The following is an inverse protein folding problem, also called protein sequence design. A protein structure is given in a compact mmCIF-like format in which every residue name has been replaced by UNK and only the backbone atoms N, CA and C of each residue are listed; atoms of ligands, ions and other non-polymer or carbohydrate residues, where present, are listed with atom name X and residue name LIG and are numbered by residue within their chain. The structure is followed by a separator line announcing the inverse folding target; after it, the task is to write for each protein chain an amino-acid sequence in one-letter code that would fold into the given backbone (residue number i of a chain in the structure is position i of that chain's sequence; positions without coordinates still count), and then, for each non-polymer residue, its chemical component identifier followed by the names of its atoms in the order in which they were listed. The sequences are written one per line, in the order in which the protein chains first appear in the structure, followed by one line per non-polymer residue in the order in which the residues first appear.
data_IF_923860068942
#
_entry.id   IF_923860068942
#
_cell.length_a   1.000
_cell.length_b   1.000
_cell.length_c   1.000
_cell.angle_alpha   90.00
_cell.angle_beta   90.00
_cell.angle_gamma   90.00
#
_symmetry.space_group_name_H-M   'P 1'
#
loop_
_entity.id
_entity.type
_entity.pdbx_description
1 polymer ?
#
# COMPACT_ATOMS: atom_id res chain seq x y z
N UNK A 1 31.76 -12.99 23.33
CA UNK A 1 30.89 -13.23 24.21
C UNK A 1 30.78 -13.11 25.47
N UNK A 2 29.66 -12.96 25.26
CA UNK A 2 28.15 -12.96 25.42
C UNK A 2 28.01 -11.33 24.66
N UNK A 3 26.90 -10.31 24.22
CA UNK A 3 25.75 -10.90 23.88
C UNK A 3 25.04 -10.24 22.32
N UNK A 4 24.54 -10.54 21.79
CA UNK A 4 23.94 -10.02 19.97
C UNK A 4 23.43 -8.94 20.65
N UNK A 5 23.44 -7.80 19.74
CA UNK A 5 22.43 -6.29 20.14
C UNK A 5 22.38 -5.97 18.42
N UNK A 6 21.35 -6.50 18.29
CA UNK A 6 20.42 -6.68 16.80
C UNK A 6 19.27 -5.30 17.11
N UNK A 7 19.66 -4.41 16.46
CA UNK A 7 18.45 -3.01 16.90
C UNK A 7 18.86 -2.19 15.17
N UNK A 8 17.34 -2.60 14.32
CA UNK A 8 17.03 -2.25 13.32
C UNK A 8 15.54 -1.56 13.34
N UNK A 9 15.26 -0.54 12.73
CA UNK A 9 14.26 0.16 12.86
C UNK A 9 13.82 1.01 11.39
N UNK A 10 11.92 1.47 11.61
CA UNK A 10 11.13 2.31 10.95
C UNK A 10 10.85 2.27 9.58
N UNK A 11 9.57 1.96 9.35
CA UNK A 11 8.58 1.80 8.10
C UNK A 11 8.45 2.77 7.32
N UNK A 12 8.44 2.65 5.90
CA UNK A 12 6.97 3.53 5.23
C UNK A 12 5.88 2.49 4.08
N UNK A 13 4.60 2.95 4.85
CA UNK A 13 3.30 2.61 3.49
C UNK A 13 3.49 2.10 2.58
N UNK A 14 2.48 0.94 1.95
CA UNK A 14 2.11 0.90 0.62
C UNK A 14 0.63 1.07 0.10
N UNK A 15 0.11 1.64 -0.35
CA UNK A 15 -1.44 1.77 -0.18
C UNK A 15 -1.53 0.78 -1.48
N UNK A 16 -1.94 0.03 -1.25
CA UNK A 16 -2.51 -1.74 -2.30
C UNK A 16 -4.04 -1.38 -2.86
N UNK A 17 -3.86 -1.09 -3.78
CA UNK A 17 -5.51 -0.49 -4.58
C UNK A 17 -5.95 -1.72 -5.07
N UNK A 18 -5.81 -2.73 -5.23
CA UNK A 18 -6.21 -4.13 -6.06
C UNK A 18 -7.64 -4.31 -5.91
N UNK A 19 -7.80 -3.79 -7.37
CA UNK A 19 -8.97 -4.12 -7.88
C UNK A 19 -9.41 -4.21 -9.01
N UNK A 20 -9.52 -5.77 -9.73
CA UNK A 20 -10.46 -5.69 -10.87
C UNK A 20 -11.62 -5.52 -10.90
N UNK A 21 -12.50 -4.52 -11.72
CA UNK A 21 -13.76 -5.06 -11.82
C UNK A 21 -13.91 -5.93 -12.71
N UNK A 22 -14.41 -7.08 -12.31
CA UNK A 22 -14.93 -8.35 -13.07
C UNK A 22 -16.51 -7.37 -13.35
N UNK A 23 -16.92 -7.74 -14.67
CA UNK A 23 -18.21 -7.47 -15.28
C UNK A 23 -18.95 -7.52 -14.45
N UNK A 24 -20.23 -6.49 -15.01
CA UNK A 24 -21.70 -6.11 -14.64
C UNK A 24 -21.71 -7.55 -14.09
N UNK A 25 -21.91 -7.59 -12.55
CA UNK A 25 -22.70 -9.18 -11.88
C UNK A 25 -22.51 -8.75 -10.65
N UNK A 26 -23.59 -8.17 -10.20
CA UNK A 26 -24.20 -8.95 -8.79
C UNK A 26 -23.59 -8.64 -7.60
N UNK A 27 -22.32 -7.90 -7.46
CA UNK A 27 -21.34 -8.01 -6.17
C UNK A 27 -20.74 -6.68 -6.07
N UNK A 28 -21.06 -5.73 -5.18
CA UNK A 28 -19.97 -4.38 -4.78
C UNK A 28 -19.29 -4.77 -3.74
N UNK A 29 -19.11 -5.88 -3.04
CA UNK A 29 -17.77 -5.72 -2.50
C UNK A 29 -17.25 -6.53 -3.13
N UNK A 30 -15.73 -6.51 -2.55
CA UNK A 30 -14.66 -7.20 -2.42
C UNK A 30 -13.75 -7.10 -1.43
N UNK A 31 -13.23 -7.89 -1.12
CA UNK A 31 -12.10 -8.01 -0.22
C UNK A 31 -10.82 -8.64 -0.79
N UNK A 32 -9.61 -8.51 -0.65
CA UNK A 32 -8.43 -9.06 -1.17
C UNK A 32 -7.31 -9.20 0.55
N UNK A 33 -6.67 -10.49 0.40
CA UNK A 33 -5.73 -10.61 1.22
C UNK A 33 -4.44 -10.37 0.19
N UNK A 34 -3.05 -9.78 0.61
CA UNK A 34 -2.08 -9.99 -0.04
C UNK A 34 -0.84 -10.30 0.95
N UNK A 35 0.63 -10.26 -0.12
CA UNK A 35 1.52 -10.72 0.56
C UNK A 35 2.28 -10.55 -0.36
N UNK A 36 3.71 -8.97 0.03
CA UNK A 36 4.34 -8.27 -1.05
C UNK A 36 5.92 -8.32 -0.49
N UNK A 37 6.93 -8.50 -1.52
CA UNK A 37 8.76 -8.21 -1.11
C UNK A 37 8.08 -6.73 -1.75
N UNK A 38 9.25 -6.32 -0.78
CA UNK A 38 9.63 -4.31 -1.30
C UNK A 38 10.99 -4.09 -1.27
N UNK A 39 11.30 -3.23 -1.52
CA UNK A 39 12.45 -2.31 -1.52
C UNK A 39 12.13 -0.85 -1.21
N UNK A 40 12.62 -0.24 -0.87
CA UNK A 40 12.62 0.90 0.29
C UNK A 40 13.66 2.28 -0.03
N UNK A 41 14.06 3.25 -0.72
CA UNK A 41 14.68 4.23 -0.23
C UNK A 41 14.66 5.37 0.38
N UNK A 42 14.64 5.08 1.52
CA UNK A 42 13.89 5.40 2.63
C UNK A 42 14.61 7.20 2.95
N UNK A 43 14.05 8.31 3.45
CA UNK A 43 14.39 9.57 4.28
C UNK A 43 15.83 9.47 5.11
N UNK A 44 16.77 9.10 4.94
CA UNK A 44 18.08 9.31 5.62
C UNK A 44 18.14 10.60 6.81
N UNK A 45 17.81 11.99 5.76
CA UNK A 45 18.38 12.49 6.96
C UNK A 45 17.54 13.13 7.79
N UNK A 46 16.01 12.90 8.03
CA UNK A 46 14.81 13.16 8.51
C UNK A 46 14.96 12.46 9.72
N UNK A 47 15.10 11.23 9.72
CA UNK A 47 15.41 10.36 10.53
C UNK A 47 16.61 10.89 11.89
N UNK A 48 17.72 11.42 11.00
CA UNK A 48 18.63 11.80 11.82
C UNK A 48 17.86 13.22 13.01
N UNK A 49 17.26 13.58 12.34
CA UNK A 49 16.72 15.01 12.57
C UNK A 49 15.58 14.91 14.18
N UNK A 50 15.16 13.33 14.18
CA UNK A 50 14.34 12.95 15.26
C UNK A 50 14.95 12.24 16.39
N UNK A 51 16.25 12.48 16.67
CA UNK A 51 17.10 12.13 17.54
C UNK A 51 17.14 10.12 16.98
N UNK A 52 16.80 9.79 15.99
CA UNK A 52 16.71 8.50 16.25
C UNK A 52 17.86 7.63 16.16
N UNK A 53 17.87 7.01 16.88
CA UNK A 53 19.61 5.83 17.38
C UNK A 53 20.17 5.19 16.06
N UNK A 54 19.58 5.10 14.66
CA UNK A 54 19.85 4.62 13.68
C UNK A 54 19.84 5.73 12.30
N UNK A 55 20.10 7.03 12.95
CA UNK A 55 20.82 7.93 11.79
C UNK A 55 22.16 7.24 10.94
N UNK A 56 22.81 6.91 11.57
CA UNK A 56 23.72 5.86 10.21
C UNK A 56 23.73 4.93 9.03
N UNK A 57 22.39 4.73 8.94
CA UNK A 57 21.94 3.55 8.06
C UNK A 57 21.09 3.95 7.07
N UNK A 58 21.00 5.84 7.05
CA UNK A 58 20.07 6.22 6.06
C UNK A 58 20.27 6.24 4.69
N UNK A 59 21.58 5.19 3.88
CA UNK A 59 22.42 5.35 2.46
C UNK A 59 21.84 4.05 2.20
N UNK A 60 21.51 2.64 3.14
CA UNK A 60 20.79 1.66 2.82
C UNK A 60 19.70 1.63 2.30
N UNK A 61 19.89 0.66 1.11
CA UNK A 61 18.59 0.24 0.66
C UNK A 61 18.07 -0.56 1.40
N UNK A 62 17.00 -0.73 1.68
CA UNK A 62 16.21 -1.68 2.83
C UNK A 62 15.35 -2.83 2.16
N UNK A 63 15.30 -3.87 2.56
CA UNK A 63 14.50 -4.98 2.53
C UNK A 63 12.87 -4.86 2.83
N UNK A 64 11.85 -5.19 2.50
CA UNK A 64 10.55 -5.71 3.19
C UNK A 64 9.99 -6.69 3.06
N UNK A 65 9.24 -7.51 3.80
CA UNK A 65 8.08 -8.46 3.67
C UNK A 65 6.73 -7.13 3.87
N UNK A 66 5.88 -7.17 3.39
CA UNK A 66 4.68 -6.86 3.92
C UNK A 66 3.35 -7.88 3.55
N UNK A 67 2.14 -7.79 4.58
CA UNK A 67 1.06 -8.28 4.23
C UNK A 67 -0.35 -7.48 4.58
N UNK A 68 -0.78 -8.20 4.58
CA UNK A 68 -2.13 -7.21 4.85
C UNK A 68 -3.63 -7.85 3.91
N UNK A 69 -4.99 -6.81 4.14
CA UNK A 69 -5.82 -6.75 3.52
C UNK A 69 -6.43 -5.37 3.15
N UNK A 70 -7.15 -5.67 1.82
CA UNK A 70 -7.75 -4.54 1.47
C UNK A 70 -9.45 -5.21 0.87
N UNK A 71 -10.07 -4.01 1.12
CA UNK A 71 -11.82 -4.01 1.05
C UNK A 71 -12.07 -2.85 0.04
N UNK A 72 -13.14 -3.35 -0.87
CA UNK A 72 -13.50 -2.24 -1.34
C UNK A 72 -15.15 -2.23 -1.42
N UNK A 73 -15.80 -1.50 -1.80
CA UNK A 73 -17.09 -1.41 -2.03
C UNK A 73 -17.53 0.08 -3.12
N UNK A 74 -18.21 -0.99 -4.41
CA UNK A 74 -18.46 0.25 -5.03
C UNK A 74 -19.88 0.56 -5.20
N UNK A 75 -20.23 1.77 -5.02
CA UNK A 75 -21.56 2.62 -5.60
C UNK A 75 -21.74 3.25 -6.84
N UNK A 76 -22.26 2.80 -7.91
CA UNK A 76 -22.24 3.83 -9.03
C UNK A 76 -20.88 4.59 -9.38
N UNK A 77 -20.71 5.19 -9.32
CA UNK A 77 -19.38 6.16 -9.59
C UNK A 77 -18.72 6.20 -8.66
N UNK A 78 -19.30 6.04 -7.27
CA UNK A 78 -18.27 6.04 -6.01
C UNK A 78 -17.74 4.76 -5.86
N UNK A 79 -16.30 4.62 -5.24
CA UNK A 79 -15.86 3.42 -4.57
C UNK A 79 -15.00 4.29 -3.27
N UNK A 80 -15.84 3.06 -2.59
CA UNK A 80 -15.60 3.21 -0.96
C UNK A 80 -14.08 2.21 -0.76
N UNK A 81 -13.01 2.58 -0.04
CA UNK A 81 -12.20 1.34 -0.12
C UNK A 81 -11.61 1.92 1.14
N UNK A 82 -10.70 0.49 1.92
CA UNK A 82 -9.81 0.44 2.89
C UNK A 82 -8.63 -0.77 2.87
N UNK A 83 -7.54 -0.02 3.43
CA UNK A 83 -6.61 -1.09 3.55
C UNK A 83 -5.76 -1.05 4.60
N UNK A 84 -5.29 -2.48 5.57
CA UNK A 84 -4.63 -2.66 6.35
C UNK A 84 -3.51 -3.11 6.45
N UNK A 85 -2.09 -2.62 6.58
CA UNK A 85 -0.62 -3.34 5.92
C UNK A 85 0.14 -3.29 7.27
N UNK A 86 1.02 -4.72 7.51
CA UNK A 86 1.58 -4.83 8.21
C UNK A 86 3.22 -5.28 7.82
N UNK A 87 4.28 -4.92 8.52
CA UNK A 87 5.68 -4.97 7.63
C UNK A 87 6.21 -5.48 8.37
N UNK A 88 7.51 -6.23 8.22
CA UNK A 88 8.43 -7.45 8.50
C UNK A 88 9.56 -7.03 7.95
N UNK A 89 11.25 -6.74 8.65
CA UNK A 89 11.94 -6.44 7.84
C UNK A 89 12.90 -7.54 7.93
N UNK A 90 13.88 -7.21 6.88
CA UNK A 90 14.62 -8.41 6.66
C UNK A 90 15.45 -8.37 7.62
N UNK A 91 15.77 -9.95 8.68
CA UNK A 91 16.51 -10.21 9.65
C UNK A 91 15.54 -10.69 10.57
N UNK A 92 14.14 -11.50 10.40
CA UNK A 92 13.11 -12.38 10.74
C UNK A 92 13.01 -13.51 9.78
N UNK A 93 13.37 -14.73 10.47
CA UNK A 93 13.61 -16.03 9.97
C UNK A 93 12.03 -16.22 9.28
N UNK A 94 12.42 -16.46 8.28
CA UNK A 94 10.80 -17.19 6.96
C UNK A 94 11.07 -18.55 7.68
N UNK A 95 9.67 -19.02 6.99
CA UNK A 95 9.55 -20.48 7.17
C UNK A 95 8.86 -21.26 5.67
N UNK A 96 8.82 -22.39 5.71
CA UNK A 96 8.36 -23.10 4.11
C UNK A 96 7.22 -22.52 3.77
N UNK A 97 6.48 -22.00 4.31
CA UNK A 97 4.91 -22.10 4.20
C UNK A 97 3.83 -20.52 4.31
N UNK A 98 3.95 -20.19 3.13
CA UNK A 98 3.47 -18.59 2.90
C UNK A 98 1.86 -18.16 3.58
N UNK A 99 1.28 -19.07 3.88
CA UNK A 99 -0.18 -19.04 4.81
C UNK A 99 0.47 -18.62 6.04
N UNK A 100 0.95 -19.53 7.13
CA UNK A 100 2.10 -19.17 8.10
C UNK A 100 2.64 -18.07 7.81
N UNK A 101 3.54 -17.95 7.42
CA UNK A 101 4.29 -16.15 7.02
C UNK A 101 3.06 -14.90 6.93
N UNK A 102 1.98 -15.31 6.14
CA UNK A 102 1.04 -13.93 6.38
C UNK A 102 0.80 -13.42 7.66
N UNK A 103 0.48 -14.87 8.63
CA UNK A 103 -0.15 -15.19 9.98
C UNK A 103 1.22 -14.04 10.84
N UNK A 104 1.80 -14.55 10.86
CA UNK A 104 3.60 -14.01 11.42
C UNK A 104 3.41 -13.04 10.95
N UNK A 105 3.62 -12.05 9.93
CA UNK A 105 3.59 -10.44 9.18
C UNK A 105 2.45 -10.00 9.91
N UNK A 106 1.66 -10.42 10.36
CA UNK A 106 0.21 -9.63 10.96
C UNK A 106 0.09 -9.73 12.61
N UNK A 107 1.18 -10.87 13.08
CA UNK A 107 1.55 -10.92 14.76
C UNK A 107 2.75 -10.13 15.03
N UNK A 108 3.85 -10.33 14.28
CA UNK A 108 5.20 -9.82 14.58
C UNK A 108 5.09 -8.48 13.72
N UNK A 109 3.96 -7.79 12.80
CA UNK A 109 4.41 -5.95 12.89
C UNK A 109 4.55 -5.19 13.06
N UNK A 110 5.96 -4.75 12.68
CA UNK A 110 6.48 -3.65 13.26
C UNK A 110 6.18 -2.42 13.21
N UNK A 111 5.08 -1.94 12.58
CA UNK A 111 4.00 -1.34 11.84
C UNK A 111 3.13 -1.55 11.23
N UNK A 112 2.15 -0.94 11.53
CA UNK A 112 0.58 -1.67 10.97
C UNK A 112 0.06 0.29 10.45
N UNK A 113 0.08 0.39 9.00
CA UNK A 113 -0.71 1.47 8.49
C UNK A 113 -2.73 0.94 8.36
N UNK A 114 -2.72 1.78 8.69
CA UNK A 114 -4.57 1.46 8.01
C UNK A 114 -5.13 2.72 7.16
N UNK A 115 -5.02 2.59 5.87
CA UNK A 115 -5.90 3.26 4.93
C UNK A 115 -7.51 3.43 4.48
N UNK A 116 -7.98 4.28 4.54
CA UNK A 116 -9.63 4.59 4.25
C UNK A 116 -9.46 5.67 3.11
N UNK A 117 -10.05 5.54 1.54
CA UNK A 117 -10.53 6.36 1.07
C UNK A 117 -12.11 6.60 0.00
N UNK A 118 -12.06 7.58 -0.77
CA UNK A 118 -12.84 7.43 -1.97
C UNK A 118 -12.21 7.78 -3.48
N UNK A 119 -13.19 6.72 -4.16
CA UNK A 119 -12.96 7.57 -5.11
C UNK A 119 -13.80 7.68 -6.32
N UNK A 120 -14.14 8.65 -6.99
CA UNK A 120 -14.84 9.27 -7.83
C UNK A 120 -14.67 9.57 -8.97
N UNK A 121 -15.41 7.93 -9.90
CA UNK A 121 -15.01 7.71 -11.62
C UNK A 121 -15.59 8.87 -11.82
N UNK A 122 -14.72 9.99 -12.94
CA UNK A 122 -15.01 10.98 -14.10
C UNK A 122 -15.52 11.10 -15.21
N UNK A 123 -14.57 10.12 -15.78
CA UNK A 123 -14.67 9.66 -17.35
C UNK A 123 -13.96 8.24 -17.70
N UNK A 124 -14.78 7.57 -18.80
CA UNK A 124 -14.07 6.46 -19.45
C UNK A 124 -13.02 7.07 -20.33
N UNK A 125 -11.52 6.42 -20.39
CA UNK A 125 -10.50 6.74 -21.12
C UNK A 125 -10.24 5.76 -22.23
N UNK A 126 -10.27 5.40 -23.26
CA UNK A 126 -10.01 4.63 -24.72
C UNK A 126 -10.94 3.18 -24.31
N UNK A 127 -12.20 3.90 -23.94
CA UNK A 127 -13.63 3.00 -23.90
C UNK A 127 -13.63 1.81 -25.20
N UNK A 128 -13.37 2.05 -26.31
CA UNK A 128 -13.37 1.19 -27.21
C UNK A 128 -11.93 0.24 -27.60
N UNK A 129 -11.03 0.43 -26.60
CA UNK A 129 -9.87 -0.57 -27.09
C UNK A 129 -9.50 -1.43 -26.67
N UNK A 130 -8.65 -2.50 -25.98
CA UNK A 130 -8.35 -3.30 -25.64
C UNK A 130 -8.11 -3.49 -23.83
N UNK A 131 -8.05 -2.31 -23.32
CA UNK A 131 -7.74 -2.24 -22.51
C UNK A 131 -8.59 -0.52 -21.99
N UNK A 132 -9.57 -0.50 -21.96
CA UNK A 132 -10.09 0.68 -21.68
C UNK A 132 -9.87 0.65 -19.63
N UNK A 133 -9.76 2.18 -19.44
CA UNK A 133 -9.63 2.97 -18.25
C UNK A 133 -10.72 3.83 -18.13
N UNK A 134 -10.57 4.08 -16.77
CA UNK A 134 -11.34 5.27 -16.28
C UNK A 134 -10.41 6.37 -15.45
N UNK A 135 -10.66 7.39 -16.05
CA UNK A 135 -10.08 8.86 -14.79
C UNK A 135 -11.07 8.61 -13.90
N UNK A 136 -10.20 9.11 -12.28
CA UNK A 136 -11.14 9.20 -11.24
C UNK A 136 -10.19 9.93 -10.41
N UNK A 137 -10.69 11.04 -9.42
CA UNK A 137 -10.41 11.48 -8.35
C UNK A 137 -10.80 10.92 -7.26
N UNK A 138 -9.22 10.85 -6.19
CA UNK A 138 -9.13 9.98 -5.21
C UNK A 138 -8.73 11.10 -3.99
N UNK A 139 -9.68 10.79 -3.22
CA UNK A 139 -9.54 11.01 -1.67
C UNK A 139 -8.83 10.08 -0.56
N UNK A 140 -8.08 10.21 -0.17
CA UNK A 140 -7.68 9.22 0.87
C UNK A 140 -6.78 9.77 2.55
N UNK A 141 -6.99 9.03 3.52
CA UNK A 141 -6.54 9.45 4.76
C UNK A 141 -6.26 7.90 5.22
N UNK A 142 -5.52 8.22 6.12
CA UNK A 142 -4.95 7.00 7.19
C UNK A 142 -3.81 7.33 8.48
N UNK A 143 -3.20 6.63 8.60
CA UNK A 143 -2.24 6.52 9.71
C UNK A 143 -1.26 5.89 9.73
N UNK A 144 0.07 5.65 10.33
CA UNK A 144 0.91 5.01 10.29
C UNK A 144 0.93 5.11 11.91
N UNK A 145 1.48 3.57 12.49
CA UNK A 145 1.99 3.62 13.74
C UNK A 145 3.04 2.60 13.73
N UNK A 146 4.20 2.76 14.46
CA UNK A 146 5.74 1.64 14.50
C UNK A 146 5.32 1.58 15.72
N UNK A 147 5.99 -0.02 16.05
CA UNK A 147 6.15 -0.19 17.31
C UNK A 147 7.47 0.69 17.77
N UNK A 148 7.41 1.01 19.25
CA UNK A 148 8.30 1.97 19.89
C UNK A 148 8.55 3.35 19.53
N UNK A 149 7.77 4.31 19.06
CA UNK A 149 7.30 5.02 18.99
C UNK A 149 6.54 5.63 19.99
N UNK A 150 6.67 6.69 21.26
CA UNK A 150 5.85 6.86 22.00
C UNK A 150 4.49 7.59 21.69
N UNK A 151 3.21 6.53 21.28
CA UNK A 151 1.96 7.34 21.00
C UNK A 151 1.91 8.24 19.87
N UNK A 152 2.52 8.38 18.95
CA UNK A 152 2.18 9.31 18.31
C UNK A 152 1.98 8.64 16.88
N UNK A 153 0.53 9.20 16.47
CA UNK A 153 -0.06 8.86 15.10
C UNK A 153 0.51 9.23 13.72
N UNK A 154 0.81 8.60 13.07
CA UNK A 154 1.20 9.62 11.99
C UNK A 154 0.22 9.29 10.91
N UNK A 155 0.00 10.61 10.85
CA UNK A 155 -1.30 11.21 9.84
C UNK A 155 -0.62 11.09 8.36
N UNK A 156 -1.38 10.41 7.37
CA UNK A 156 -1.07 10.47 5.69
C UNK A 156 -2.45 10.57 5.10
N UNK A 157 -2.28 11.81 4.53
CA UNK A 157 -3.58 12.02 3.11
C UNK A 157 -3.23 12.63 2.26
N UNK A 158 -3.95 12.06 0.97
CA UNK A 158 -4.09 12.24 -0.12
C UNK A 158 -4.99 12.74 -0.93
N UNK A 159 -5.16 13.77 -1.95
CA UNK A 159 -5.67 14.51 -2.98
C UNK A 159 -5.07 13.87 -4.34
N UNK A 160 -5.29 13.05 -5.00
CA UNK A 160 -5.02 12.30 -6.42
C UNK A 160 -6.24 12.22 -7.28
N UNK A 161 -5.43 12.78 -8.70
CA UNK A 161 -6.31 12.10 -9.99
C UNK A 161 -5.36 10.49 -10.07
N UNK A 162 -6.23 9.52 -10.88
CA UNK A 162 -5.65 8.48 -11.10
C UNK A 162 -6.62 7.92 -12.48
N UNK A 163 -5.98 6.88 -13.43
CA UNK A 163 -6.19 6.31 -14.14
C UNK A 163 -5.87 4.87 -13.71
N UNK A 164 -7.22 4.06 -13.49
CA UNK A 164 -7.07 2.60 -13.52
C UNK A 164 -7.51 1.70 -15.15
N UNK A 165 -6.96 0.82 -14.85
CA UNK A 165 -7.71 -0.45 -16.33
C UNK A 165 -8.68 -0.78 -15.52
N UNK A 166 -10.01 -1.13 -15.76
CA UNK A 166 -11.18 -1.42 -15.51
C UNK A 166 -11.43 -3.30 -15.89
N UNK A 167 -10.80 -3.50 -17.35
CA UNK A 167 -11.39 -4.80 -18.36
C UNK A 167 -9.61 -5.47 -18.70
N UNK A 168 -9.88 -6.42 -18.64
CA UNK A 168 -8.76 -7.77 -19.64
C UNK A 168 -7.81 -8.29 -18.14
N UNK A 169 -7.17 -8.85 -18.78
CA UNK A 169 -5.66 -9.36 -17.72
C UNK A 169 -5.19 -8.48 -16.78
N UNK A 170 -4.89 -6.79 -17.41
CA UNK A 170 -4.62 -5.84 -16.64
C UNK A 170 -5.60 -5.39 -15.23
N UNK A 171 -6.92 -5.58 -15.14
CA UNK A 171 -7.85 -4.71 -14.74
C UNK A 171 -7.28 -4.76 -12.92
N UNK A 172 -7.71 -3.54 -12.55
CA UNK A 172 -7.23 -3.35 -11.23
C UNK A 172 -5.78 -2.59 -11.53
N UNK A 173 -5.06 -2.27 -12.81
CA UNK A 173 -3.66 -1.83 -12.50
C UNK A 173 -4.06 0.06 -12.48
N UNK A 174 -3.30 0.63 -12.21
CA UNK A 174 -3.37 2.16 -11.92
C UNK A 174 -2.44 2.81 -11.88
N UNK A 175 -2.32 4.13 -11.90
CA UNK A 175 -1.65 4.82 -11.60
C UNK A 175 -2.14 6.18 -11.41
N UNK A 176 -1.72 6.65 -9.93
CA UNK A 176 -2.36 8.15 -9.49
C UNK A 176 -1.24 8.89 -9.21
N UNK A 177 -1.31 10.42 -9.75
CA UNK A 177 -0.58 11.36 -9.36
C UNK A 177 -1.99 12.38 -8.64
N UNK A 178 -1.07 12.61 -7.12
CA UNK A 178 -1.49 13.65 -6.41
C UNK A 178 -0.54 14.59 -5.58
N UNK A 179 -1.32 15.14 -4.59
CA UNK A 179 -0.58 15.87 -3.70
C UNK A 179 -1.26 16.09 -2.22
N UNK A 180 -0.33 15.93 -1.01
CA UNK A 180 -0.90 15.69 0.04
C UNK A 180 -0.19 16.14 1.49
N UNK A 181 -0.65 15.23 2.15
CA UNK A 181 0.44 15.45 3.89
C UNK A 181 0.69 13.97 4.20
N UNK A 182 1.94 13.93 5.09
CA UNK A 182 2.70 12.76 5.59
C UNK A 182 3.51 13.15 6.87
N UNK A 183 3.01 12.79 7.71
CA UNK A 183 3.63 13.88 8.66
C UNK A 183 5.22 12.98 9.19
N UNK A 184 5.38 11.79 8.64
CA UNK A 184 6.57 10.93 8.86
C UNK A 184 7.60 11.93 8.65
N UNK A 185 7.51 12.80 7.37
CA UNK A 185 8.38 13.95 7.09
C UNK A 185 8.25 15.63 8.30
N UNK A 186 9.85 15.48 8.73
CA UNK A 186 9.57 16.63 9.90
C UNK A 186 9.95 18.21 8.66
N UNK A 187 10.36 17.79 7.06
CA UNK A 187 10.42 18.62 6.42
C UNK A 187 9.40 18.87 5.52
N UNK A 188 8.60 19.65 5.03
CA UNK A 188 7.51 20.00 4.39
C UNK A 188 6.37 18.51 4.70
N UNK A 189 6.15 18.19 5.81
CA UNK A 189 4.95 17.58 5.99
C UNK A 189 3.70 17.63 5.14
N UNK A 190 3.29 19.09 5.24
CA UNK A 190 1.75 18.91 4.33
C UNK A 190 1.83 19.44 2.83
N UNK A 191 3.14 19.59 2.36
CA UNK A 191 2.96 19.94 0.69
C UNK A 191 4.32 18.72 -0.05
N UNK A 192 3.56 17.65 -0.07
CA UNK A 192 4.13 16.18 -1.11
C UNK A 192 3.31 15.72 -1.78
N UNK A 193 4.05 16.10 -2.97
CA UNK A 193 3.79 15.34 -4.21
C UNK A 193 3.52 13.73 -3.93
N UNK A 194 2.48 13.01 -4.44
CA UNK A 194 2.12 11.62 -3.76
C UNK A 194 2.23 10.94 -5.69
N UNK A 195 3.28 9.74 -5.95
CA UNK A 195 2.99 9.18 -7.21
C UNK A 195 2.51 7.56 -6.68
N UNK A 196 1.63 7.24 -7.22
CA UNK A 196 1.80 5.60 -6.59
C UNK A 196 1.05 4.74 -7.81
N UNK A 197 1.61 4.00 -8.31
CA UNK A 197 1.49 3.21 -9.65
C UNK A 197 1.59 1.47 -9.57
N UNK A 198 0.76 0.84 -9.99
CA UNK A 198 0.45 -0.88 -9.46
C UNK A 198 0.12 -1.03 -10.68
N UNK A 199 0.73 -2.39 -11.23
CA UNK A 199 0.76 -3.11 -12.28
C UNK A 199 -0.12 -4.57 -11.57
N UNK A 200 -1.02 -5.12 -12.36
CA UNK A 200 -1.77 -6.34 -11.60
C UNK A 200 -1.51 -7.00 -13.08
N UNK A 201 -1.76 -8.78 -12.81
CA UNK A 201 -1.98 -9.31 -13.71
C UNK A 201 -3.41 -10.57 -13.22
N UNK A 202 -4.61 -10.46 -13.52
CA UNK A 202 -5.76 -11.62 -13.34
C UNK A 202 -4.70 -12.86 -13.72
N UNK A 203 -4.64 -14.00 -13.14
CA UNK A 203 -4.72 -15.14 -13.16
C UNK A 203 -6.11 -16.22 -13.27
N UNK A 204 -6.58 -17.10 -13.43
CA UNK A 204 -7.43 -18.18 -13.31
C UNK A 204 -7.99 -18.65 -11.94
N UNK A 205 -7.05 -18.24 -11.00
CA UNK A 205 -6.65 -19.32 -9.67
C UNK A 205 -7.14 -18.48 -8.03
N UNK A 206 -7.79 -17.51 -8.54
CA UNK A 206 -8.09 -15.89 -7.95
C UNK A 206 -6.65 -15.91 -7.17
N UNK A 207 -5.88 -15.13 -7.59
CA UNK A 207 -4.65 -15.17 -6.96
C UNK A 207 -4.20 -14.20 -8.44
N UNK A 208 -3.26 -12.84 -7.93
CA UNK A 208 -3.19 -11.68 -8.82
C UNK A 208 -1.76 -11.46 -8.32
N UNK A 209 -0.76 -11.73 -9.00
CA UNK A 209 0.61 -11.08 -8.85
C UNK A 209 0.35 -9.38 -9.06
N UNK A 210 1.16 -9.05 -8.41
CA UNK A 210 1.57 -7.45 -8.32
C UNK A 210 2.72 -6.84 -8.72
N UNK A 211 2.76 -5.84 -8.98
CA UNK A 211 4.21 -4.82 -9.04
C UNK A 211 3.75 -3.35 -8.70
N UNK A 212 3.96 -2.77 -7.03
CA UNK A 212 3.34 -1.73 -6.91
C UNK A 212 4.71 -0.72 -6.77
N UNK A 213 4.26 0.46 -7.11
CA UNK A 213 5.64 1.43 -6.86
C UNK A 213 4.77 2.95 -6.23
N UNK A 214 5.62 3.17 -5.35
CA UNK A 214 5.33 4.95 -4.58
C UNK A 214 6.50 5.80 -4.74
N UNK A 215 6.23 7.00 -4.70
CA UNK A 215 7.12 7.93 -4.43
C UNK A 215 6.54 9.01 -3.61
N UNK A 216 7.03 9.83 -2.33
CA UNK A 216 6.44 10.67 -1.60
C UNK A 216 7.52 11.92 -2.00
N UNK A 217 7.14 12.78 -2.53
CA UNK A 217 8.51 14.23 -2.94
C UNK A 217 8.12 15.71 -2.28
N UNK A 218 9.07 16.00 -1.86
CA UNK A 218 8.49 17.45 -1.70
C UNK A 218 9.28 18.25 -3.05
N UNK A 219 9.40 17.83 -4.03
CA UNK A 219 10.70 17.99 -5.28
C UNK A 219 11.69 19.44 -5.11
N UNK A 220 12.03 18.97 -3.63
CA UNK A 220 12.88 20.64 -2.94
C UNK A 220 14.20 19.68 -2.17
N UNK A 221 14.52 20.20 -1.54
CA UNK A 221 15.30 19.86 -0.20
C UNK A 221 15.12 19.06 0.63
N UNK A 222 13.79 18.93 1.18
CA UNK A 222 13.50 17.48 2.34
C UNK A 222 14.10 16.38 1.48
N UNK A 223 13.81 15.55 2.34
CA UNK A 223 14.12 14.18 2.03
C UNK A 223 12.47 13.48 1.03
N UNK A 224 13.49 12.25 0.30
CA UNK A 224 11.78 11.88 -0.69
C UNK A 224 11.99 10.20 0.31
N UNK A 225 10.60 9.31 -0.51
CA UNK A 225 10.55 8.44 -0.09
C UNK A 225 10.04 7.71 -1.17
N UNK A 226 10.94 6.74 -2.04
CA UNK A 226 11.05 5.79 -3.31
C UNK A 226 10.44 4.41 -2.80
N UNK A 227 9.66 3.38 -3.29
CA UNK A 227 9.28 2.17 -2.59
C UNK A 227 8.65 1.61 -4.25
N UNK A 228 8.84 0.41 -4.04
CA UNK A 228 9.04 -0.70 -5.33
C UNK A 228 8.90 -1.66 -4.64
N UNK A 229 7.84 -2.54 -4.59
CA UNK A 229 7.09 -3.92 -4.06
C UNK A 229 6.32 -5.30 -5.11
N UNK A 230 6.79 -6.54 -5.25
CA UNK A 230 6.58 -7.25 -6.23
C UNK A 230 5.44 -8.47 -5.06
N UNK A 231 4.09 -8.83 -5.34
CA UNK A 231 3.55 -9.70 -4.43
C UNK A 231 2.48 -10.09 -5.03
N UNK A 232 1.94 -11.10 -4.52
CA UNK A 232 0.79 -11.51 -4.52
C UNK A 232 -0.70 -11.49 -3.52
N UNK A 233 -1.94 -11.36 -4.42
CA UNK A 233 -3.02 -10.95 -3.81
C UNK A 233 -4.01 -12.22 -4.10
N UNK A 234 -4.77 -12.56 -3.17
CA UNK A 234 -6.16 -13.90 -2.85
C UNK A 234 -7.31 -12.92 -2.99
N UNK A 235 -8.23 -13.85 -3.63
CA UNK A 235 -9.44 -13.21 -3.39
C UNK A 235 -10.29 -13.91 -2.58
N UNK A 236 -10.49 -13.04 -1.61
CA UNK A 236 -11.18 -13.58 0.00
C UNK A 236 -12.52 -13.53 -0.24
N UNK A 237 -13.35 -13.00 -0.46
CA UNK A 237 -14.24 -12.17 -1.04
C UNK A 237 -15.42 -13.62 -0.84
N UNK A 238 -15.11 -14.56 -1.41
CA UNK A 238 -15.65 -15.90 -1.51
C UNK A 238 -15.70 -16.69 -0.27
N UNK A 239 -15.24 -16.23 0.93
CA UNK A 239 -15.31 -16.95 2.35
C UNK A 239 -16.56 -16.64 2.94
N UNK A 240 -17.14 -18.05 3.37
CA UNK A 240 -18.50 -17.87 4.15
C UNK A 240 -19.01 -16.60 5.00
N UNK A 241 -17.96 -16.51 6.20
CA UNK A 241 -18.69 -15.50 7.13
C UNK A 241 -18.22 -14.06 6.08
N UNK A 242 -17.83 -13.75 5.39
CA UNK A 242 -18.03 -12.71 4.24
C UNK A 242 -19.16 -12.54 3.57
N UNK A 243 -19.81 -13.25 3.07
CA UNK A 243 -21.49 -13.75 2.48
C UNK A 243 -22.35 -12.85 3.45
N UNK A 244 -22.83 -12.05 2.99
CA UNK A 244 -24.45 -11.43 3.38
C UNK A 244 -25.09 -12.47 3.87
N UNK A 245 -25.73 -12.24 5.28
CA UNK A 245 -26.82 -12.87 5.77
C UNK A 245 -28.09 -12.60 4.72
N UNK A 246 -28.91 -13.58 4.10
CA UNK A 246 -29.66 -12.68 3.48
C UNK A 246 -30.85 -13.27 4.36
#
# INVERSE_FOLDING_TARGET
MPKAGVFFFLCLALPLKLLGQEKEATNPFSVLGFLAYGVDSFAAGELKMLDYEQADQGNDTLERLVGGISFHYQIKKFQIYGTTIHGMRSGEEFTENPNDDLVRVIRNSTSLEALLGLKYQLLPINAFSAAPAKLYLNLQAGFLTVSKLNSDVIDNHELSFGLQIDKNKYAGSYLDIGFGRNDLFVVHPQDRWKIEGMVTWQTEQNFRPFLNFRADTDLGYGSDSVQISLGFAWDLTHLPFLKPKN
#
